data_IF_114501626150
#
_entry.id   IF_114501626150
#
_cell.length_a   1.000
_cell.length_b   1.000
_cell.length_c   1.000
_cell.angle_alpha   90.00
_cell.angle_beta   90.00
_cell.angle_gamma   90.00
#
_symmetry.space_group_name_H-M   'P 1'
#
loop_
_entity.id
_entity.type
_entity.pdbx_description
1 polymer ?
#
# COMPACT_ATOMS: atom_id res chain seq x y z
N UNK A 1 -35.48 -10.35 45.58
CA UNK A 1 -35.18 -9.57 44.56
C UNK A 1 -34.06 -9.52 44.30
N UNK A 2 -32.86 -10.66 44.28
CA UNK A 2 -31.99 -10.01 43.66
C UNK A 2 -30.68 -11.45 43.33
N UNK A 3 -31.45 -11.80 43.11
CA UNK A 3 -30.80 -13.16 42.07
C UNK A 3 -30.52 -12.77 40.95
N UNK A 4 -31.36 -11.87 39.75
CA UNK A 4 -31.54 -11.96 38.65
C UNK A 4 -30.85 -10.71 37.90
N UNK A 5 -30.06 -9.76 38.73
CA UNK A 5 -29.77 -8.84 38.27
C UNK A 5 -27.83 -9.32 37.96
N UNK A 6 -27.67 -10.49 38.58
CA UNK A 6 -26.00 -10.67 38.85
C UNK A 6 -26.12 -11.83 37.21
N UNK A 7 -26.84 -12.52 36.65
CA UNK A 7 -27.02 -13.22 35.55
C UNK A 7 -26.84 -12.62 33.90
N UNK A 8 -27.29 -11.23 34.31
CA UNK A 8 -27.32 -10.89 33.21
C UNK A 8 -26.04 -9.88 33.03
N UNK A 9 -24.95 -9.87 34.55
CA UNK A 9 -23.73 -9.15 34.23
C UNK A 9 -22.40 -10.26 33.31
N UNK A 10 -23.17 -11.69 34.11
CA UNK A 10 -22.24 -12.69 33.31
C UNK A 10 -22.28 -13.10 32.23
N UNK A 11 -23.74 -12.89 31.49
CA UNK A 11 -24.08 -12.93 29.83
C UNK A 11 -22.88 -11.84 28.90
N UNK A 12 -22.98 -10.53 29.76
CA UNK A 12 -22.04 -9.73 28.82
C UNK A 12 -20.71 -9.89 29.16
N UNK A 13 -20.43 -10.77 29.79
CA UNK A 13 -18.45 -10.93 30.34
C UNK A 13 -18.19 -11.79 28.80
N UNK A 14 -19.14 -12.45 28.72
CA UNK A 14 -18.63 -13.33 27.56
C UNK A 14 -18.49 -12.93 26.14
N UNK A 15 -18.93 -11.79 25.27
CA UNK A 15 -18.64 -10.97 24.55
C UNK A 15 -17.25 -10.38 24.84
N UNK A 16 -16.09 -11.89 25.33
CA UNK A 16 -15.01 -11.00 24.96
C UNK A 16 -14.40 -10.90 23.44
N UNK A 17 -14.61 -9.97 22.81
CA UNK A 17 -14.09 -9.22 21.39
C UNK A 17 -13.20 -10.18 21.01
N UNK A 18 -13.70 -11.52 20.15
CA UNK A 18 -12.93 -12.17 19.02
C UNK A 18 -12.28 -10.88 18.45
N UNK A 19 -11.58 -10.13 18.62
CA UNK A 19 -10.50 -9.41 16.97
C UNK A 19 -10.22 -10.38 16.24
N UNK A 20 -11.25 -10.78 15.10
CA UNK A 20 -11.19 -10.98 14.27
C UNK A 20 -9.92 -10.86 13.30
N UNK A 21 -8.88 -11.77 13.71
CA UNK A 21 -7.34 -11.45 12.60
C UNK A 21 -7.69 -11.73 11.30
N UNK A 22 -8.23 -10.72 10.37
CA UNK A 22 -8.39 -11.26 8.91
C UNK A 22 -7.34 -11.99 8.46
N UNK A 23 -7.05 -13.05 7.53
CA UNK A 23 -6.16 -13.27 6.81
C UNK A 23 -6.95 -13.02 5.60
N UNK A 24 -5.59 -12.75 4.56
CA UNK A 24 -5.99 -12.74 3.09
C UNK A 24 -5.14 -12.83 2.12
N UNK A 25 -5.81 -13.95 1.08
CA UNK A 25 -4.94 -14.25 0.21
C UNK A 25 -5.21 -13.92 -1.32
N UNK A 26 -4.28 -13.12 -1.56
CA UNK A 26 -4.61 -12.27 -3.22
C UNK A 26 -3.71 -13.17 -4.06
N UNK A 27 -4.42 -13.93 -5.36
CA UNK A 27 -3.68 -14.22 -6.51
C UNK A 27 -3.88 -13.33 -8.19
N UNK A 28 -2.64 -13.00 -8.22
CA UNK A 28 -2.49 -11.91 -9.36
C UNK A 28 -1.98 -12.79 -10.62
N UNK A 29 -2.71 -12.66 -11.96
CA UNK A 29 -2.03 -13.22 -13.22
C UNK A 29 -1.89 -12.14 -14.12
N UNK A 30 -0.53 -12.23 -14.69
CA UNK A 30 -0.28 -10.99 -15.55
C UNK A 30 -0.11 -11.43 -17.18
N UNK A 31 -1.28 -12.76 -17.13
CA UNK A 31 -1.50 -13.28 -18.37
C UNK A 31 -1.63 -12.69 -19.20
N UNK A 32 -2.02 -12.65 -20.88
CA UNK A 32 -2.83 -11.87 -21.65
C UNK A 32 -3.90 -12.64 -21.88
N UNK A 33 -4.02 -13.87 -21.59
CA UNK A 33 -5.72 -15.15 -21.58
C UNK A 33 -5.57 -14.95 -19.78
N UNK A 34 -7.23 -15.35 -20.08
CA UNK A 34 -7.91 -15.51 -18.89
C UNK A 34 -7.26 -16.94 -18.35
N UNK A 35 -7.40 -16.61 -16.86
CA UNK A 35 -6.98 -18.06 -16.03
C UNK A 35 -8.42 -18.45 -15.27
N UNK A 36 -8.19 -19.66 -14.67
CA UNK A 36 -9.50 -20.31 -13.40
C UNK A 36 -8.55 -20.54 -12.40
N UNK A 37 -8.48 -19.79 -11.51
CA UNK A 37 -7.83 -20.16 -10.29
C UNK A 37 -8.44 -21.35 -9.33
N UNK A 38 -7.95 -22.49 -8.86
CA UNK A 38 -8.43 -23.37 -7.63
C UNK A 38 -8.09 -23.61 -6.81
N UNK A 39 -8.48 -23.55 -5.11
CA UNK A 39 -8.16 -22.80 -3.85
C UNK A 39 -8.52 -24.23 -3.48
N UNK A 40 -7.63 -24.91 -2.98
CA UNK A 40 -8.10 -25.98 -2.27
C UNK A 40 -8.98 -26.75 -2.66
N UNK A 41 -8.70 -27.24 -3.83
CA UNK A 41 -9.53 -28.14 -5.19
C UNK A 41 -11.13 -27.22 -5.43
N UNK A 42 -11.36 -26.05 -4.60
CA UNK A 42 -12.59 -25.31 -5.15
C UNK A 42 -12.24 -24.40 -6.44
N UNK A 43 -12.93 -23.54 -7.68
CA UNK A 43 -12.61 -23.21 -8.57
C UNK A 43 -13.56 -21.58 -8.24
N UNK A 44 -12.66 -20.73 -8.41
CA UNK A 44 -13.01 -19.33 -8.13
C UNK A 44 -12.90 -18.55 -9.77
N UNK A 45 -13.83 -18.00 -9.62
CA UNK A 45 -14.48 -16.97 -11.03
C UNK A 45 -14.12 -16.05 -11.23
N UNK A 46 -13.17 -15.72 -11.91
CA UNK A 46 -12.72 -13.96 -11.73
C UNK A 46 -13.87 -12.85 -11.96
N UNK A 47 -13.73 -11.82 -10.72
CA UNK A 47 -14.93 -11.24 -10.32
C UNK A 47 -15.02 -9.81 -11.90
N UNK A 48 -13.93 -9.62 -11.99
CA UNK A 48 -13.91 -8.81 -13.64
C UNK A 48 -13.46 -9.58 -14.91
N UNK A 49 -13.97 -9.52 -15.68
CA UNK A 49 -13.52 -10.02 -17.40
C UNK A 49 -12.32 -9.76 -17.54
N UNK A 50 -12.14 -8.66 -16.97
CA UNK A 50 -10.32 -7.80 -18.02
C UNK A 50 -9.38 -8.30 -16.43
N UNK A 51 -9.70 -8.41 -15.76
CA UNK A 51 -8.54 -8.72 -14.63
C UNK A 51 -8.28 -9.79 -13.86
N UNK A 52 -7.55 -11.00 -14.07
CA UNK A 52 -7.23 -11.91 -13.88
C UNK A 52 -6.64 -12.32 -12.15
N UNK A 53 -7.23 -11.44 -11.46
CA UNK A 53 -7.29 -11.75 -10.29
C UNK A 53 -8.70 -12.35 -9.40
N UNK A 54 -7.94 -13.05 -8.11
CA UNK A 54 -8.84 -13.53 -6.93
C UNK A 54 -8.58 -13.04 -5.63
N UNK A 55 -9.37 -12.22 -4.91
CA UNK A 55 -8.98 -12.52 -3.54
C UNK A 55 -10.13 -13.01 -2.39
N UNK A 56 -9.03 -13.74 -1.39
CA UNK A 56 -10.08 -14.46 -0.65
C UNK A 56 -9.78 -14.15 0.79
N UNK A 57 -10.53 -13.34 1.46
CA UNK A 57 -10.80 -12.74 2.55
C UNK A 57 -11.24 -13.58 3.87
N UNK A 58 -10.71 -13.67 4.95
CA UNK A 58 -10.78 -14.64 5.78
C UNK A 58 -10.74 -15.92 5.46
N UNK A 59 -9.12 -16.43 4.81
CA UNK A 59 -9.07 -17.89 4.44
C UNK A 59 -8.37 -18.37 6.04
N UNK A 60 -8.65 -19.47 6.00
CA UNK A 60 -8.43 -20.56 6.99
C UNK A 60 -6.77 -19.98 7.08
N UNK A 61 -6.19 -19.99 8.74
CA UNK A 61 -4.95 -20.57 8.76
C UNK A 61 -3.99 -21.95 8.37
N UNK A 62 -3.12 -21.56 7.51
CA UNK A 62 -3.01 -23.23 7.22
C UNK A 62 -2.12 -22.88 5.71
N UNK A 63 -1.89 -24.50 5.25
CA UNK A 63 -1.56 -24.90 3.95
C UNK A 63 -3.01 -24.58 3.05
N UNK A 64 -2.35 -24.19 2.35
CA UNK A 64 -3.75 -23.90 1.05
C UNK A 64 -2.93 -24.81 -0.07
N UNK A 65 -3.61 -25.08 -1.33
CA UNK A 65 -3.25 -26.00 -2.19
C UNK A 65 -4.10 -25.28 -3.61
N UNK A 66 -3.05 -24.45 -4.23
CA UNK A 66 -2.76 -23.45 -5.44
C UNK A 66 -2.52 -23.84 -6.49
N UNK A 67 -3.57 -23.99 -7.77
CA UNK A 67 -3.57 -24.96 -8.77
C UNK A 67 -4.26 -23.13 -9.44
N UNK A 68 -3.38 -22.96 -10.97
CA UNK A 68 -3.47 -22.18 -11.79
C UNK A 68 -3.55 -22.82 -13.11
N UNK A 69 -5.02 -22.74 -13.84
CA UNK A 69 -5.10 -22.60 -15.21
C UNK A 69 -5.38 -22.20 -16.18
N UNK A 70 -4.84 -21.95 -17.60
CA UNK A 70 -4.52 -21.29 -18.54
C UNK A 70 -7.11 -22.08 -18.82
N UNK A 71 -7.74 -20.72 -19.11
CA UNK A 71 -8.66 -20.73 -19.53
C UNK A 71 -9.33 -20.71 -20.99
N UNK A 72 -9.87 -21.95 -21.59
CA UNK A 72 -10.35 -21.43 -22.69
C UNK A 72 -11.62 -20.60 -23.07
N UNK A 73 -10.99 -19.83 -24.02
CA UNK A 73 -12.32 -18.84 -24.56
C UNK A 73 -13.06 -19.93 -25.15
N UNK A 74 -14.15 -20.48 -25.01
CA UNK A 74 -15.57 -21.20 -25.58
C UNK A 74 -16.11 -20.35 -26.83
N UNK A 75 -15.08 -20.40 -28.23
CA UNK A 75 -15.82 -20.09 -29.49
C UNK A 75 -16.23 -21.15 -29.68
N UNK A 76 -17.37 -21.52 -30.23
CA UNK A 76 -17.89 -22.91 -30.75
C UNK A 76 -17.30 -24.05 -30.63
N UNK A 77 -17.47 -24.92 -29.89
CA UNK A 77 -17.39 -25.91 -29.62
C UNK A 77 -17.99 -27.28 -29.64
N UNK A 78 -18.94 -27.65 -30.70
CA UNK A 78 -19.77 -29.04 -31.13
C UNK A 78 -19.13 -30.28 -30.76
N UNK A 79 -17.67 -30.32 -30.35
CA UNK A 79 -17.36 -31.55 -30.49
C UNK A 79 -17.57 -32.45 -29.24
N UNK A 80 -18.02 -33.28 -29.53
CA UNK A 80 -18.88 -34.42 -27.84
C UNK A 80 -17.87 -35.04 -27.57
N UNK A 81 -16.61 -34.57 -27.58
CA UNK A 81 -15.56 -35.44 -27.28
C UNK A 81 -14.82 -34.59 -26.55
N UNK A 82 -14.89 -33.87 -25.85
CA UNK A 82 -14.19 -32.38 -25.11
C UNK A 82 -13.28 -33.03 -23.85
N UNK A 83 -12.18 -33.36 -24.81
CA UNK A 83 -10.75 -33.29 -23.74
C UNK A 83 -10.60 -32.31 -22.96
N UNK A 84 -10.85 -32.53 -22.01
CA UNK A 84 -10.98 -30.87 -21.15
C UNK A 84 -9.60 -30.37 -20.32
N UNK A 85 -8.39 -30.81 -21.18
CA UNK A 85 -7.57 -30.81 -21.24
C UNK A 85 -6.84 -28.96 -20.76
N UNK A 86 -7.22 -28.16 -20.14
CA UNK A 86 -7.10 -27.28 -19.38
C UNK A 86 -4.97 -27.26 -19.15
N UNK A 87 -4.71 -26.09 -19.65
CA UNK A 87 -3.26 -25.88 -19.62
C UNK A 87 -2.84 -25.66 -18.33
N UNK A 88 -2.16 -26.33 -17.46
CA UNK A 88 -1.56 -25.66 -15.70
C UNK A 88 -0.36 -25.25 -15.87
N UNK A 89 -0.81 -23.59 -15.69
CA UNK A 89 0.20 -22.72 -15.36
C UNK A 89 1.02 -22.72 -14.17
N UNK A 90 0.37 -23.18 -13.34
CA UNK A 90 0.78 -22.88 -11.63
C UNK A 90 0.24 -23.91 -10.67
N UNK A 91 1.40 -24.76 -9.80
CA UNK A 91 0.69 -25.49 -8.92
C UNK A 91 1.98 -25.45 -7.89
N UNK A 92 0.99 -24.99 -6.69
CA UNK A 92 2.23 -24.78 -5.36
C UNK A 92 1.14 -24.93 -4.28
N UNK A 93 2.04 -24.90 -3.29
CA UNK A 93 1.35 -24.73 -1.38
C UNK A 93 1.74 -23.49 -1.27
N UNK A 94 0.66 -22.99 -0.47
CA UNK A 94 1.44 -21.21 0.17
C UNK A 94 1.15 -21.91 1.60
N UNK A 95 1.29 -21.03 2.78
CA UNK A 95 1.28 -21.63 4.13
C UNK A 95 0.75 -20.20 4.62
N UNK A 96 -0.48 -19.79 4.70
CA UNK A 96 -0.94 -18.24 5.61
C UNK A 96 -1.20 -18.57 6.84
N UNK A 97 -0.45 -17.29 7.17
CA UNK A 97 -0.55 -17.47 8.72
C UNK A 97 -1.71 -16.18 9.44
N UNK A 98 -1.60 -16.66 10.39
CA UNK A 98 -2.88 -15.58 11.30
C UNK A 98 -2.29 -14.35 11.31
N UNK A 99 -3.59 -13.27 10.55
CA UNK A 99 -3.02 -12.01 10.61
C UNK A 99 -2.38 -11.80 9.53
N UNK A 100 -2.24 -12.19 8.31
CA UNK A 100 -1.46 -12.19 7.26
C UNK A 100 -2.22 -11.89 5.99
N UNK A 101 -1.57 -10.90 5.14
CA UNK A 101 -1.87 -11.06 3.53
C UNK A 101 -1.15 -11.51 3.12
N UNK A 102 -1.22 -12.80 2.06
CA UNK A 102 -0.37 -14.06 1.05
C UNK A 102 -0.59 -13.54 -0.54
N UNK A 103 0.03 -12.72 -1.33
CA UNK A 103 0.19 -12.43 -2.03
C UNK A 103 0.72 -12.88 -3.20
N UNK A 104 0.09 -13.63 -4.25
CA UNK A 104 0.89 -14.57 -4.87
C UNK A 104 0.08 -14.02 -6.64
N UNK A 105 1.82 -13.64 -7.03
CA UNK A 105 1.57 -12.56 -8.43
C UNK A 105 2.57 -14.20 -9.72
N UNK A 106 1.67 -14.04 -10.50
CA UNK A 106 1.73 -15.09 -11.85
C UNK A 106 2.37 -13.93 -13.02
N UNK A 107 3.67 -14.16 -13.08
CA UNK A 107 3.66 -13.39 -14.05
C UNK A 107 3.44 -14.11 -15.44
N UNK A 108 3.83 -13.72 -17.04
CA UNK A 108 3.18 -13.93 -18.24
C UNK A 108 3.83 -15.04 -18.62
N UNK A 109 5.30 -15.51 -18.24
CA UNK A 109 6.24 -16.76 -18.23
C UNK A 109 6.13 -18.11 -17.25
N UNK A 110 4.64 -17.82 -16.38
CA UNK A 110 4.26 -19.04 -15.40
C UNK A 110 5.21 -19.36 -14.14
N UNK A 111 6.10 -18.00 -13.63
CA UNK A 111 6.79 -17.93 -12.76
C UNK A 111 5.77 -17.03 -11.54
N UNK A 112 5.59 -18.03 -10.75
CA UNK A 112 5.10 -17.44 -9.25
C UNK A 112 6.10 -16.54 -8.33
N UNK A 113 5.48 -15.29 -7.88
CA UNK A 113 6.11 -14.94 -6.91
C UNK A 113 5.04 -14.37 -5.66
N UNK A 114 5.93 -14.99 -4.94
CA UNK A 114 4.68 -14.87 -3.45
C UNK A 114 5.22 -13.62 -2.07
N UNK A 115 4.59 -13.13 -1.90
CA UNK A 115 4.81 -11.87 -0.70
C UNK A 115 4.03 -11.86 0.44
N UNK A 116 4.22 -11.97 2.07
CA UNK A 116 3.66 -11.84 2.97
C UNK A 116 3.90 -10.72 3.68
N UNK A 117 2.65 -10.27 4.01
CA UNK A 117 2.67 -9.19 5.33
C UNK A 117 1.77 -9.31 6.01
N UNK A 118 2.13 -8.59 7.55
CA UNK A 118 1.32 -8.76 8.62
C UNK A 118 0.27 -7.63 8.07
N UNK A 119 -1.22 -8.27 8.76
CA UNK A 119 -2.26 -7.15 8.70
C UNK A 119 -2.47 -6.76 10.10
N UNK A 120 -2.36 -5.09 10.01
CA UNK A 120 -2.38 -4.26 11.18
C UNK A 120 -4.48 -4.55 11.17
N UNK A 121 -4.87 -4.60 12.29
CA UNK A 121 -6.23 -4.34 12.29
C UNK A 121 -6.74 -2.87 11.66
N UNK A 122 -7.73 -3.15 11.20
CA UNK A 122 -8.33 -1.68 10.42
C UNK A 122 -7.84 -1.46 9.33
N UNK A 123 -7.16 -2.00 8.15
CA UNK A 123 -6.82 -1.97 6.93
C UNK A 123 -7.59 -2.66 5.61
N UNK A 124 -8.34 -3.63 6.12
CA UNK A 124 -8.80 -4.41 4.85
C UNK A 124 -10.47 -4.60 4.99
N UNK A 125 -11.38 -3.11 5.04
CA UNK A 125 -12.39 -3.20 4.90
C UNK A 125 -12.77 -3.86 3.01
N UNK A 126 -13.84 -4.09 2.49
CA UNK A 126 -14.19 -4.95 1.45
C UNK A 126 -14.09 -4.45 -0.05
N UNK A 127 -14.11 -5.27 -0.70
CA UNK A 127 -14.81 -4.46 -2.43
C UNK A 127 -15.74 -3.84 -2.49
N UNK A 128 -15.31 -2.83 -2.63
CA UNK A 128 -16.88 -1.79 -3.60
C UNK A 128 -16.44 -0.94 -4.13
N UNK A 129 -16.76 -0.98 -5.58
CA UNK A 129 -16.40 0.23 -6.76
C UNK A 129 -17.53 1.20 -6.15
N UNK A 130 -16.92 2.43 -5.48
CA UNK A 130 -17.54 3.83 -5.27
C UNK A 130 -16.40 4.44 -5.91
N UNK A 131 -16.13 5.21 -6.63
CA UNK A 131 -15.55 6.12 -7.34
C UNK A 131 -15.76 7.67 -6.54
N UNK A 132 -15.82 7.81 -4.63
CA UNK A 132 -15.66 8.63 -4.32
C UNK A 132 -14.27 9.44 -4.17
N UNK A 133 -13.88 9.90 -5.38
CA UNK A 133 -12.89 10.26 -5.67
C UNK A 133 -12.86 11.68 -4.45
N UNK A 134 -12.54 11.23 -2.90
CA UNK A 134 -11.98 11.65 -1.71
C UNK A 134 -11.13 11.61 -0.92
N UNK A 135 -10.19 10.34 -0.97
CA UNK A 135 -9.37 10.25 -0.09
C UNK A 135 -8.52 9.93 -0.71
N UNK A 136 -7.56 11.07 -1.55
CA UNK A 136 -6.09 11.28 -2.32
C UNK A 136 -5.02 10.33 -0.72
N UNK A 137 -5.00 8.95 -1.36
CA UNK A 137 -3.71 8.55 -0.63
C UNK A 137 -2.44 8.79 -1.40
N UNK A 138 -2.04 10.66 -0.39
CA UNK A 138 -1.00 10.99 -1.08
C UNK A 138 -0.25 10.27 -0.59
N UNK A 139 0.62 10.12 -2.23
CA UNK A 139 1.97 8.87 -2.06
C UNK A 139 3.21 9.99 -1.88
N UNK A 140 4.08 10.23 -1.35
CA UNK A 140 5.25 10.67 -1.49
C UNK A 140 6.04 10.41 -2.80
N UNK A 141 6.72 11.04 -3.13
CA UNK A 141 8.24 11.03 -4.54
C UNK A 141 8.59 9.52 -4.51
N UNK A 142 8.33 9.17 -5.40
CA UNK A 142 9.13 7.74 -5.44
C UNK A 142 10.66 8.10 -5.36
N UNK A 143 11.54 6.75 -4.81
CA UNK A 143 12.75 7.04 -4.97
C UNK A 143 13.37 7.35 -5.86
N UNK A 144 12.88 6.94 -7.05
CA UNK A 144 13.86 6.81 -8.49
C UNK A 144 13.63 8.27 -8.92
N UNK A 145 12.57 9.06 -9.11
CA UNK A 145 12.11 10.54 -9.20
C UNK A 145 12.53 11.59 -8.37
N UNK A 146 12.64 11.28 -6.60
CA UNK A 146 13.17 11.86 -5.67
C UNK A 146 14.95 12.12 -6.34
N UNK A 147 15.76 11.01 -6.17
CA UNK A 147 17.30 11.12 -6.99
C UNK A 147 17.36 12.04 -8.18
N UNK A 148 16.27 11.86 -9.00
CA UNK A 148 16.49 12.31 -10.26
C UNK A 148 15.92 14.63 -9.98
N UNK A 149 15.50 14.63 -8.80
CA UNK A 149 15.20 15.70 -8.60
C UNK A 149 16.53 16.55 -7.73
N UNK A 150 16.90 15.62 -6.91
CA UNK A 150 17.99 15.97 -6.31
C UNK A 150 19.17 16.54 -7.10
N UNK A 151 19.61 15.73 -8.18
CA UNK A 151 20.10 15.58 -9.24
C UNK A 151 19.93 17.07 -9.83
N UNK A 152 18.51 17.16 -10.23
CA UNK A 152 18.61 18.65 -10.70
C UNK A 152 18.88 19.84 -10.34
N UNK A 153 18.74 19.77 -8.84
CA UNK A 153 18.71 20.82 -7.68
C UNK A 153 20.35 21.12 -7.79
N UNK A 154 20.74 19.88 -7.79
CA UNK A 154 22.35 19.88 -7.11
C UNK A 154 22.91 20.55 -8.50
N UNK A 155 22.63 20.28 -9.57
CA UNK A 155 23.71 20.69 -11.06
C UNK A 155 23.19 21.94 -11.11
N UNK A 156 22.52 23.10 -10.26
CA UNK A 156 22.59 24.32 -10.53
C UNK A 156 23.10 25.00 -9.91
N UNK A 157 24.21 26.17 -10.08
CA UNK A 157 25.01 27.01 -9.68
C UNK A 157 24.04 27.67 -8.80
N UNK A 158 22.94 28.52 -9.18
CA UNK A 158 22.83 29.51 -7.82
C UNK A 158 21.46 29.09 -7.14
N UNK A 159 21.77 29.73 -5.89
CA UNK A 159 20.52 29.08 -5.12
C UNK A 159 19.58 29.61 -5.47
N UNK A 160 19.25 30.60 -5.96
CA UNK A 160 17.94 31.41 -5.88
C UNK A 160 16.98 30.45 -7.18
N UNK A 161 18.05 29.60 -8.32
CA UNK A 161 17.36 28.57 -9.09
C UNK A 161 16.67 27.54 -8.36
N UNK A 162 17.82 27.42 -7.33
CA UNK A 162 17.47 25.49 -6.60
C UNK A 162 16.53 25.89 -5.81
N UNK A 163 16.02 27.00 -5.53
CA UNK A 163 14.83 27.33 -4.07
C UNK A 163 13.76 27.66 -5.54
N UNK A 164 13.77 28.09 -6.85
CA UNK A 164 12.52 27.91 -7.80
C UNK A 164 11.81 26.89 -7.77
N UNK A 165 13.33 26.18 -8.27
CA UNK A 165 13.03 24.49 -8.87
C UNK A 165 12.35 23.69 -7.52
N UNK A 166 12.75 23.93 -6.65
CA UNK A 166 12.14 22.93 -5.04
C UNK A 166 10.67 23.66 -4.84
N UNK A 167 10.57 24.50 -4.73
CA UNK A 167 9.56 25.29 -4.88
C UNK A 167 7.95 24.64 -5.95
N UNK A 168 8.59 24.57 -7.23
CA UNK A 168 7.98 24.38 -8.22
C UNK A 168 7.77 23.04 -8.32
N UNK A 169 8.45 22.01 -7.87
CA UNK A 169 8.28 20.40 -7.61
C UNK A 169 7.22 19.97 -6.41
N UNK A 170 7.94 21.06 -5.31
CA UNK A 170 7.18 20.69 -4.01
C UNK A 170 5.58 20.70 -4.25
N UNK A 171 5.10 22.07 -5.14
CA UNK A 171 3.69 22.45 -5.14
C UNK A 171 2.53 21.04 -6.25
N UNK A 172 3.91 20.73 -6.91
CA UNK A 172 3.24 19.51 -7.93
C UNK A 172 2.85 18.09 -7.25
N UNK A 173 4.24 17.68 -6.19
CA UNK A 173 4.05 16.79 -5.54
C UNK A 173 4.22 16.26 -3.85
N UNK A 174 3.79 15.21 -3.69
CA UNK A 174 3.81 15.21 -2.03
C UNK A 174 5.67 14.75 -1.42
N UNK A 175 5.85 14.95 -0.38
CA UNK A 175 7.26 14.35 -0.02
C UNK A 175 6.66 13.72 1.11
N UNK A 176 8.02 12.52 1.60
CA UNK A 176 8.07 12.39 2.97
C UNK A 176 8.29 13.36 4.44
N UNK A 177 8.80 13.71 4.92
CA UNK A 177 9.47 13.72 6.57
C UNK A 177 10.70 14.03 5.66
N UNK A 178 11.16 12.87 5.45
CA UNK A 178 12.62 12.30 5.36
C UNK A 178 13.46 12.95 4.53
N UNK A 179 12.18 12.78 3.07
CA UNK A 179 12.64 13.29 1.98
C UNK A 179 12.63 14.80 1.71
N UNK A 180 11.72 16.14 2.39
CA UNK A 180 11.85 17.12 3.09
C UNK A 180 13.22 17.50 3.42
N UNK A 181 13.76 16.86 4.52
CA UNK A 181 14.94 16.81 5.02
C UNK A 181 15.77 16.75 4.38
N UNK A 182 15.67 15.90 3.43
CA UNK A 182 17.32 15.47 2.20
C UNK A 182 17.38 16.93 1.43
N UNK A 183 15.71 17.07 0.88
CA UNK A 183 15.48 18.04 0.15
C UNK A 183 16.10 19.78 0.91
N UNK A 184 15.66 19.60 1.62
CA UNK A 184 16.51 21.05 3.12
C UNK A 184 18.14 20.77 3.15
N UNK A 185 18.64 19.61 3.14
CA UNK A 185 20.30 19.64 2.61
C UNK A 185 20.69 19.77 1.79
N UNK A 186 20.00 20.25 0.95
CA UNK A 186 20.78 20.87 -0.74
C UNK A 186 21.09 22.09 -0.56
N UNK A 187 20.61 22.93 0.47
CA UNK A 187 20.76 24.29 0.32
C UNK A 187 21.96 24.57 1.22
N UNK A 188 22.89 25.74 0.99
CA UNK A 188 23.93 26.32 1.48
C UNK A 188 23.73 27.46 3.19
N UNK A 189 22.38 28.61 2.44
CA UNK A 189 22.09 29.33 3.62
C UNK A 189 20.75 28.62 4.11
N UNK A 190 20.52 29.34 5.67
CA UNK A 190 20.03 28.44 6.55
C UNK A 190 18.00 29.56 6.42
N UNK A 191 18.27 30.78 6.01
CA UNK A 191 17.31 31.25 5.30
C UNK A 191 16.03 30.24 4.34
N UNK A 192 17.41 30.02 3.43
CA UNK A 192 16.80 29.25 2.33
C UNK A 192 16.51 27.93 2.40
N UNK A 193 16.94 26.98 3.75
CA UNK A 193 16.22 25.81 4.44
C UNK A 193 15.61 25.59 4.96
N UNK A 194 14.98 27.02 6.19
CA UNK A 194 14.08 27.48 6.67
C UNK A 194 12.59 27.68 5.86
N UNK A 195 13.30 28.64 5.00
CA UNK A 195 11.89 28.81 4.00
C UNK A 195 11.42 27.89 2.95
N UNK A 196 12.57 26.73 2.66
CA UNK A 196 11.62 25.08 1.98
C UNK A 196 11.11 24.41 2.81
N UNK A 197 11.92 23.98 4.08
CA UNK A 197 10.80 23.33 4.95
C UNK A 197 9.58 24.02 5.74
N UNK A 198 9.24 25.37 5.74
CA UNK A 198 8.55 25.85 5.73
C UNK A 198 7.06 25.70 4.73
N UNK A 199 7.60 26.06 3.93
CA UNK A 199 6.93 25.89 2.19
C UNK A 199 6.31 23.95 1.84
N UNK A 200 7.27 23.14 1.61
CA UNK A 200 7.03 21.86 1.99
C UNK A 200 6.22 21.42 2.71
N UNK A 201 5.96 21.72 4.12
CA UNK A 201 5.27 21.06 5.32
C UNK A 201 3.71 20.89 4.73
N UNK A 202 2.54 21.56 4.23
CA UNK A 202 1.49 20.94 4.04
C UNK A 202 1.49 20.20 2.61
N UNK A 203 2.51 19.80 2.06
CA UNK A 203 3.32 19.00 0.68
C UNK A 203 3.67 17.97 1.90
N UNK A 204 3.74 17.51 2.73
CA UNK A 204 3.96 16.57 3.60
C UNK A 204 2.81 15.66 3.97
N UNK A 205 3.34 14.06 3.54
CA UNK A 205 2.68 13.04 3.95
C UNK A 205 2.44 12.45 5.63
N UNK A 206 3.65 12.62 6.06
CA UNK A 206 3.64 12.29 7.00
C UNK A 206 4.28 13.61 7.87
N UNK A 207 3.18 14.82 8.43
CA UNK A 207 3.80 15.96 8.99
C UNK A 207 3.57 15.53 10.84
N UNK A 208 3.48 14.00 11.37
CA UNK A 208 3.66 13.61 12.51
C UNK A 208 5.05 13.46 12.91
N UNK A 209 5.97 13.54 11.84
CA UNK A 209 7.46 13.01 11.90
C UNK A 209 8.51 14.10 11.21
N UNK A 210 7.69 15.10 11.61
CA UNK A 210 8.24 16.43 10.70
C UNK A 210 8.99 17.21 11.76
N UNK A 211 9.32 16.48 12.91
CA UNK A 211 10.43 17.55 13.92
C UNK A 211 11.94 16.80 13.58
N UNK A 212 11.97 15.47 12.61
CA UNK A 212 13.17 15.47 12.14
C UNK A 212 13.74 15.95 11.17
N UNK A 213 13.25 17.35 10.92
CA UNK A 213 13.98 18.21 9.87
C UNK A 213 14.66 19.00 10.47
N UNK A 214 14.55 18.94 12.27
CA UNK A 214 15.75 20.03 13.02
C UNK A 214 16.65 19.88 13.03
N UNK A 215 17.25 18.46 12.70
CA UNK A 215 19.20 18.23 12.41
C UNK A 215 19.42 18.73 11.03
N UNK A 216 18.91 19.29 10.62
CA UNK A 216 19.22 19.96 8.66
C UNK A 216 19.41 21.31 9.33
N UNK A 217 19.15 22.09 10.19
CA UNK A 217 19.42 23.48 11.03
C UNK A 217 20.61 23.36 11.56
N UNK A 218 21.58 24.43 11.73
CA UNK A 218 22.63 24.59 12.44
C UNK A 218 22.10 25.56 13.44
N UNK A 219 21.70 26.63 13.17
CA UNK A 219 21.29 27.65 14.31
C UNK A 219 20.04 27.25 14.67
N UNK A 220 19.95 27.55 16.39
CA UNK A 220 19.39 27.21 16.85
C UNK A 220 17.61 28.03 17.16
N UNK A 221 17.97 29.32 16.61
CA UNK A 221 16.73 30.25 16.20
C UNK A 221 16.37 29.66 15.05
N UNK A 222 16.90 28.84 13.66
CA UNK A 222 15.74 28.90 12.79
C UNK A 222 15.08 27.55 13.53
N UNK A 223 15.51 26.43 14.31
CA UNK A 223 14.64 24.95 14.57
C UNK A 223 13.39 25.60 15.62
N UNK A 224 13.82 26.43 16.43
CA UNK A 224 12.73 27.34 17.54
C UNK A 224 11.51 28.07 16.27
N UNK A 225 11.92 28.68 15.04
CA UNK A 225 11.20 29.21 13.80
C UNK A 225 10.26 28.14 13.48
N UNK A 226 10.79 27.04 13.23
CA UNK A 226 10.25 25.56 12.39
C UNK A 226 9.20 25.31 14.07
N UNK A 227 9.81 25.06 15.08
CA UNK A 227 8.83 24.49 15.87
C UNK A 227 7.74 25.57 16.27
N UNK A 228 7.75 26.56 16.60
CA UNK A 228 6.73 27.77 16.22
C UNK A 228 5.88 27.84 15.25
N UNK A 229 6.35 27.27 13.81
CA UNK A 229 5.37 27.02 12.70
C UNK A 229 4.50 26.13 12.95
N UNK A 230 5.03 24.96 13.12
CA UNK A 230 4.45 23.23 13.71
C UNK A 230 3.31 23.42 14.66
N UNK A 231 3.77 24.80 15.62
CA UNK A 231 2.72 24.46 16.80
C UNK A 231 1.27 25.32 16.37
N UNK A 232 1.80 26.40 15.56
CA UNK A 232 0.54 27.10 14.63
C UNK A 232 -0.51 25.95 13.89
N UNK A 233 0.36 24.99 12.96
CA UNK A 233 -0.32 24.44 12.03
C UNK A 233 -0.82 23.05 12.24
N UNK A 234 -0.73 22.41 13.62
CA UNK A 234 -1.15 21.35 13.88
C UNK A 234 -2.55 22.01 14.88
#
# INVERSE_FOLDING_TARGET
MKKIFTLSIALMLSCYLFATHQNLLTITSNTRYPVKFIIDNRSYNQKKSNISEIVLRDITPGFHSIRIYKEKKNWYDHSRTGNNNQQLLYAGNVFVKKGTHVDIILNRFGKAFIDERQLNPGYYSGDEDDWNDNETYVQSMSAADFRQLKQTISDENFESTRLAIAKQTISQHYFSALQVKELVGLFSFENSRLDIAKYAYQYCTDQQQYYILNDAFSFSSSKEDLAGFLQKNN
#
